data_IF_850197677600
#
_entry.id   IF_850197677600
#
_cell.length_a   1.000
_cell.length_b   1.000
_cell.length_c   1.000
_cell.angle_alpha   90.00
_cell.angle_beta   90.00
_cell.angle_gamma   90.00
#
_symmetry.space_group_name_H-M   'P 1'
#
loop_
_entity.id
_entity.type
_entity.pdbx_description
1 polymer ?
#
# COMPACT_ATOMS: atom_id res chain seq x y z
N UNK A 1 18.87 -55.49 30.79
CA UNK A 1 19.16 -54.75 29.98
C UNK A 1 18.28 -53.45 29.70
N UNK A 2 18.85 -52.21 29.83
CA UNK A 2 17.79 -51.55 30.75
C UNK A 2 16.38 -50.94 30.00
N UNK A 3 15.61 -50.25 30.94
CA UNK A 3 14.54 -48.97 30.74
C UNK A 3 15.11 -47.95 30.05
N UNK A 4 14.37 -47.30 29.43
CA UNK A 4 14.38 -45.92 29.19
C UNK A 4 13.29 -45.61 28.66
N UNK A 5 12.49 -44.84 29.75
CA UNK A 5 11.12 -44.53 29.46
C UNK A 5 11.87 -42.76 28.45
N UNK A 6 11.20 -42.16 28.04
CA UNK A 6 11.29 -41.08 27.45
C UNK A 6 10.86 -40.03 28.94
N UNK A 7 11.65 -39.00 29.33
CA UNK A 7 11.32 -38.21 30.46
C UNK A 7 10.32 -37.25 29.85
N UNK A 8 9.22 -37.15 30.34
CA UNK A 8 7.98 -36.40 30.90
C UNK A 8 8.93 -35.20 30.57
N UNK A 9 8.49 -33.94 29.88
CA UNK A 9 8.16 -33.17 30.44
C UNK A 9 7.90 -32.13 31.89
N UNK A 10 9.58 -31.33 32.31
CA UNK A 10 8.67 -30.91 33.91
C UNK A 10 8.18 -29.65 33.30
N UNK A 11 7.12 -29.61 34.77
CA UNK A 11 6.40 -28.49 34.75
C UNK A 11 6.71 -27.51 35.13
N UNK A 12 7.72 -27.00 35.28
CA UNK A 12 8.23 -25.86 36.13
C UNK A 12 9.34 -25.26 35.29
N UNK A 13 9.26 -25.23 34.04
CA UNK A 13 10.14 -24.30 33.07
C UNK A 13 9.55 -23.06 33.14
N UNK A 14 9.51 -21.75 33.36
CA UNK A 14 8.96 -20.31 33.36
C UNK A 14 9.10 -20.25 31.37
N UNK A 15 7.74 -20.11 30.88
CA UNK A 15 7.40 -20.17 29.86
C UNK A 15 7.89 -18.33 30.15
N UNK A 16 9.14 -18.61 28.90
CA UNK A 16 9.32 -16.95 28.36
C UNK A 16 8.32 -16.07 28.17
N UNK A 17 8.74 -14.95 28.84
CA UNK A 17 7.76 -13.83 28.70
C UNK A 17 8.19 -13.18 27.48
N UNK A 18 7.64 -12.49 26.74
CA UNK A 18 8.04 -11.74 25.84
C UNK A 18 8.33 -12.69 24.05
N UNK A 19 7.15 -12.83 23.99
CA UNK A 19 6.95 -12.39 22.58
C UNK A 19 5.75 -11.30 22.56
N UNK A 20 6.40 -10.43 23.11
CA UNK A 20 5.36 -9.04 22.54
C UNK A 20 5.14 -8.96 21.13
N UNK A 21 3.57 -9.18 21.01
CA UNK A 21 2.41 -8.21 19.86
C UNK A 21 3.46 -6.87 19.82
N UNK A 22 3.91 -6.81 19.12
CA UNK A 22 4.51 -5.59 18.71
C UNK A 22 2.68 -5.13 18.21
N UNK A 23 2.21 -4.28 18.66
CA UNK A 23 1.21 -3.47 17.96
C UNK A 23 1.50 -2.99 16.49
N UNK A 24 1.04 -3.18 15.28
CA UNK A 24 1.30 -2.34 14.03
C UNK A 24 2.04 -1.26 14.13
N UNK A 25 3.29 -1.39 14.11
CA UNK A 25 4.16 0.20 13.87
C UNK A 25 2.99 1.03 13.30
N UNK A 26 2.54 2.24 13.91
CA UNK A 26 1.87 3.34 13.44
C UNK A 26 3.33 3.58 11.68
N UNK A 27 2.77 3.07 10.88
CA UNK A 27 3.28 3.78 9.65
C UNK A 27 3.69 5.09 9.74
N UNK A 28 4.94 5.52 9.80
CA UNK A 28 5.04 6.99 9.93
C UNK A 28 3.97 7.91 9.55
N UNK A 29 2.80 8.21 10.11
CA UNK A 29 2.01 9.32 9.94
C UNK A 29 2.59 10.23 8.83
N UNK A 30 2.08 9.54 7.60
CA UNK A 30 2.20 10.47 6.12
C UNK A 30 1.51 11.83 7.07
N UNK A 31 2.41 12.54 7.11
CA UNK A 31 1.80 13.93 7.32
C UNK A 31 1.16 13.73 6.48
N UNK A 32 -0.42 14.87 6.99
CA UNK A 32 -1.38 15.49 5.93
C UNK A 32 -0.82 16.72 6.18
N UNK A 33 0.27 16.46 5.18
CA UNK A 33 0.84 18.05 4.63
C UNK A 33 0.58 17.72 3.02
N UNK A 34 0.07 18.52 2.73
CA UNK A 34 -0.66 19.32 1.40
C UNK A 34 0.17 18.54 0.08
N UNK A 35 -0.37 17.32 -0.44
CA UNK A 35 -0.32 16.51 -1.40
C UNK A 35 0.02 17.23 -2.98
N UNK A 36 -0.88 18.76 -3.10
CA UNK A 36 -0.66 19.89 -4.00
C UNK A 36 0.65 20.18 -4.27
N UNK A 37 1.32 20.69 -2.72
CA UNK A 37 2.53 20.96 -2.63
C UNK A 37 4.29 19.82 -2.62
N UNK A 38 3.46 18.67 -2.94
CA UNK A 38 4.60 17.61 -3.17
C UNK A 38 5.32 17.89 -4.36
N UNK A 39 6.35 17.91 -5.11
CA UNK A 39 7.21 17.64 -5.99
C UNK A 39 6.70 16.75 -6.88
N UNK A 40 6.86 16.21 -7.75
CA UNK A 40 6.49 15.65 -8.60
C UNK A 40 6.72 13.75 -8.40
N UNK A 41 8.12 14.28 -7.94
CA UNK A 41 8.67 12.99 -7.45
C UNK A 41 8.14 11.83 -6.14
N UNK A 42 8.31 13.04 -5.25
CA UNK A 42 7.64 12.92 -3.99
C UNK A 42 5.64 12.60 -3.92
N UNK A 43 5.12 12.98 -4.78
CA UNK A 43 3.86 12.59 -4.99
C UNK A 43 3.75 11.34 -5.89
N UNK A 44 4.45 11.20 -6.51
CA UNK A 44 4.45 9.42 -7.07
C UNK A 44 5.25 8.47 -6.48
N UNK A 45 5.90 9.18 -5.42
CA UNK A 45 5.68 7.94 -4.29
C UNK A 45 4.79 7.78 -3.18
N UNK A 46 3.75 8.78 -2.92
CA UNK A 46 2.92 8.88 -2.13
C UNK A 46 1.73 8.28 -2.90
N UNK A 47 1.10 8.25 -3.65
CA UNK A 47 0.71 7.46 -4.71
C UNK A 47 0.66 5.83 -4.66
N UNK A 48 2.38 5.39 -4.80
CA UNK A 48 2.81 4.29 -5.18
C UNK A 48 2.53 3.56 -3.66
N UNK A 49 3.08 4.24 -2.84
CA UNK A 49 2.78 3.22 -1.34
C UNK A 49 1.48 3.46 -1.19
N UNK A 50 0.28 4.90 -1.45
CA UNK A 50 -1.09 4.30 -1.13
C UNK A 50 -1.56 2.93 -2.14
N UNK A 51 -0.94 2.82 -3.42
CA UNK A 51 -1.04 1.83 -4.09
C UNK A 51 -0.75 0.49 -3.43
N UNK A 52 0.10 0.55 -2.85
CA UNK A 52 0.69 -0.61 -2.72
C UNK A 52 0.51 -0.95 -1.04
N UNK A 53 -0.36 0.15 -0.34
CA UNK A 53 -1.17 -0.42 1.19
C UNK A 53 -2.71 -0.57 0.96
N UNK A 54 -3.27 0.00 -0.67
CA UNK A 54 -4.59 -0.80 -1.13
C UNK A 54 -4.53 -2.05 -1.61
N UNK A 55 -3.44 -2.33 -2.81
CA UNK A 55 -3.64 -3.89 -3.06
C UNK A 55 -2.85 -4.88 -2.18
N UNK A 56 -2.14 -4.55 -1.06
CA UNK A 56 -1.72 -4.97 -0.56
C UNK A 56 -0.29 -5.88 -0.92
N UNK A 57 0.29 -5.26 -1.55
CA UNK A 57 1.35 -5.46 -2.98
C UNK A 57 2.14 -4.31 -2.71
N UNK A 58 3.26 -5.29 -1.69
CA UNK A 58 4.61 -4.54 -1.04
C UNK A 58 5.45 -4.35 -2.75
N UNK A 59 5.57 -5.00 -3.63
CA UNK A 59 6.62 -5.23 -5.04
C UNK A 59 6.08 -4.22 -5.80
N UNK A 60 4.87 -3.80 -5.42
CA UNK A 60 4.35 -2.84 -6.99
C UNK A 60 5.76 -1.79 -7.59
N UNK A 61 5.93 -1.85 -8.39
CA UNK A 61 6.75 -0.68 -9.29
C UNK A 61 6.28 0.16 -9.60
N UNK A 62 6.16 1.91 -9.83
CA UNK A 62 5.90 2.70 -10.69
C UNK A 62 5.62 2.51 -12.27
N UNK A 63 6.42 2.00 -12.66
CA UNK A 63 7.11 1.82 -14.27
C UNK A 63 6.28 0.60 -14.56
N UNK A 64 5.37 -0.39 -13.75
CA UNK A 64 5.05 -1.59 -13.91
C UNK A 64 3.61 -1.77 -13.82
N UNK A 65 3.09 -2.63 -14.56
CA UNK A 65 1.34 -3.03 -15.29
C UNK A 65 1.00 -3.07 -13.70
N UNK A 66 0.11 -1.82 -12.99
CA UNK A 66 -1.19 -2.70 -12.01
C UNK A 66 -1.89 -3.60 -12.07
N UNK A 67 -2.51 -4.45 -13.34
CA UNK A 67 -2.88 -5.46 -13.40
C UNK A 67 -1.74 -6.87 -13.36
N UNK A 68 -0.84 -6.46 -14.41
CA UNK A 68 0.21 -7.45 -14.46
C UNK A 68 0.77 -7.55 -13.09
N UNK A 69 1.08 -6.80 -12.10
CA UNK A 69 0.97 -7.08 -10.73
C UNK A 69 0.70 -7.52 -9.46
N UNK A 70 -1.09 -7.37 -10.01
CA UNK A 70 -2.11 -8.41 -9.18
C UNK A 70 -2.65 -7.17 -8.86
N UNK A 71 -2.75 -5.90 -9.17
CA UNK A 71 -3.59 -4.74 -8.64
C UNK A 71 -5.16 -5.58 -9.37
N UNK A 72 -6.51 -5.82 -8.44
CA UNK A 72 -7.39 -5.61 -9.29
C UNK A 72 -8.44 -4.36 -9.42
N UNK A 73 -9.70 -4.62 -10.01
CA UNK A 73 -10.53 -3.40 -10.48
C UNK A 73 -11.04 -2.97 -8.82
N UNK A 74 -11.44 -3.95 -7.90
CA UNK A 74 -11.49 -3.76 -6.42
C UNK A 74 -10.89 -2.33 -5.71
N UNK A 75 -9.28 -3.37 -5.67
CA UNK A 75 -8.16 -2.27 -5.11
C UNK A 75 -7.67 -0.68 -6.07
N UNK A 76 -8.02 -0.99 -7.57
CA UNK A 76 -7.82 0.01 -8.14
C UNK A 76 -8.80 1.37 -8.48
N UNK A 77 -10.15 0.86 -7.82
CA UNK A 77 -10.99 1.81 -7.39
C UNK A 77 -10.95 2.48 -5.48
N UNK A 78 -10.67 1.61 -4.56
CA UNK A 78 -10.20 1.73 -3.47
C UNK A 78 -8.86 3.21 -3.86
N UNK A 79 -7.97 2.97 -4.36
CA UNK A 79 -6.48 3.82 -4.71
C UNK A 79 -7.33 4.69 -5.44
N UNK A 80 -8.36 4.91 -6.26
CA UNK A 80 -8.70 6.12 -6.72
C UNK A 80 -9.32 6.92 -6.14
N UNK A 81 -10.40 6.26 -5.04
CA UNK A 81 -11.69 7.16 -4.36
C UNK A 81 -10.39 7.84 -3.24
N UNK A 82 -9.22 6.92 -2.85
CA UNK A 82 -8.27 7.45 -1.40
C UNK A 82 -7.94 8.72 -2.33
N UNK A 83 -7.32 8.61 -3.53
CA UNK A 83 -6.85 9.89 -4.34
C UNK A 83 -7.53 11.43 -4.47
N UNK A 84 -8.95 10.53 -4.96
CA UNK A 84 -9.67 11.91 -5.19
C UNK A 84 -9.80 12.69 -3.49
N UNK A 85 -9.71 12.20 -2.75
CA UNK A 85 -9.91 12.56 -1.38
C UNK A 85 -8.31 13.29 -1.14
N UNK A 86 -7.68 12.85 -0.94
CA UNK A 86 -5.88 13.41 -0.86
C UNK A 86 -5.83 14.76 -1.85
N UNK A 87 -6.47 14.54 -3.61
CA UNK A 87 -6.05 15.70 -4.42
C UNK A 87 -7.42 16.23 -4.93
N UNK A 88 -7.87 17.06 -4.12
CA UNK A 88 -9.05 17.91 -4.19
C UNK A 88 -9.01 18.73 -5.67
N UNK A 89 -7.79 19.46 -5.51
CA UNK A 89 -7.32 20.20 -6.66
C UNK A 89 -7.31 19.66 -8.28
N UNK A 90 -7.16 18.44 -8.33
CA UNK A 90 -7.12 17.65 -9.43
C UNK A 90 -8.51 17.20 -10.12
N UNK A 91 -9.13 16.83 -10.84
CA UNK A 91 -10.20 16.62 -11.74
C UNK A 91 -10.19 14.95 -11.88
N UNK A 92 -10.27 13.93 -11.14
CA UNK A 92 -10.12 12.89 -11.30
C UNK A 92 -11.69 12.38 -11.14
N UNK A 93 -12.27 11.68 -12.11
CA UNK A 93 -13.79 11.25 -12.36
C UNK A 93 -13.72 10.52 -11.52
N UNK A 94 -14.91 9.88 -10.52
CA UNK A 94 -15.09 8.96 -9.14
C UNK A 94 -15.61 7.76 -10.13
N UNK A 95 -16.80 8.09 -10.84
CA UNK A 95 -17.25 7.05 -11.79
C UNK A 95 -16.61 6.44 -12.94
N UNK A 96 -14.86 6.95 -13.51
CA UNK A 96 -14.40 6.41 -14.27
C UNK A 96 -13.22 5.80 -13.56
N UNK A 97 -13.12 4.14 -13.71
CA UNK A 97 -11.98 3.85 -13.40
C UNK A 97 -10.44 4.05 -14.40
N UNK A 98 -9.91 5.20 -13.72
CA UNK A 98 -8.52 5.75 -14.43
C UNK A 98 -7.64 4.60 -14.62
N UNK A 99 -7.22 4.03 -13.36
CA UNK A 99 -6.29 3.21 -13.14
C UNK A 99 -7.03 1.99 -13.68
N UNK A 100 -5.83 1.17 -14.59
CA UNK A 100 -6.21 0.02 -15.63
C UNK A 100 -6.87 0.49 -16.60
N UNK A 101 -7.26 1.47 -16.88
CA UNK A 101 -7.63 2.38 -18.48
C UNK A 101 -6.63 2.70 -19.06
N UNK A 102 -6.46 2.64 -20.58
CA UNK A 102 -5.91 2.37 -21.39
C UNK A 102 -4.94 3.48 -21.55
N UNK A 103 -5.27 4.80 -20.97
CA UNK A 103 -3.81 5.55 -20.63
C UNK A 103 -3.13 5.68 -19.34
N UNK A 104 -3.24 5.01 -18.63
CA UNK A 104 -3.15 4.90 -16.81
C UNK A 104 -3.17 3.44 -16.28
N UNK A 105 -2.61 2.28 -17.04
CA UNK A 105 -2.03 1.41 -16.51
C UNK A 105 -0.77 1.16 -15.66
N UNK A 106 -0.09 2.08 -15.81
CA UNK A 106 0.65 2.30 -14.78
C UNK A 106 0.52 3.62 -13.76
N UNK A 107 1.17 3.71 -12.63
CA UNK A 107 1.43 4.62 -11.69
C UNK A 107 2.43 6.11 -12.61
N UNK A 108 3.25 5.41 -13.27
CA UNK A 108 3.78 6.41 -13.71
C UNK A 108 2.94 7.57 -14.99
N UNK A 109 2.10 6.94 -15.63
CA UNK A 109 1.13 6.90 -16.65
C UNK A 109 0.27 7.83 -15.72
N UNK A 110 -0.35 7.79 -14.38
CA UNK A 110 -1.37 7.99 -14.28
C UNK A 110 -0.56 9.26 -13.47
N UNK A 111 0.68 9.53 -13.22
CA UNK A 111 1.19 10.98 -12.50
C UNK A 111 1.35 11.84 -13.39
N UNK A 112 1.66 10.97 -14.56
CA UNK A 112 1.34 12.33 -16.07
C UNK A 112 0.07 12.53 -16.37
N UNK A 113 -0.84 11.75 -16.39
CA UNK A 113 -1.98 11.98 -16.60
C UNK A 113 -2.34 13.00 -15.36
N UNK A 114 -2.35 12.87 -14.19
CA UNK A 114 -2.66 14.11 -13.20
C UNK A 114 -2.05 15.42 -13.75
N UNK A 115 -0.92 15.34 -14.33
CA UNK A 115 -0.69 17.13 -14.38
C UNK A 115 -1.52 17.71 -15.52
N UNK A 116 -1.61 17.11 -16.14
CA UNK A 116 -3.08 17.64 -17.91
C UNK A 116 -4.22 17.55 -16.62
N UNK A 117 -4.45 17.19 -15.87
CA UNK A 117 -5.94 17.22 -14.87
C UNK A 117 -5.96 18.15 -13.90
N UNK A 118 -4.64 18.76 -13.58
CA UNK A 118 -4.78 19.95 -12.08
C UNK A 118 -5.70 21.20 -12.76
N UNK A 119 -6.16 21.44 -11.69
CA UNK A 119 -7.40 22.86 -11.66
C UNK A 119 -6.43 24.11 -11.45
#
# INVERSE_FOLDING_TARGET
KPFWLKPLPDPRSPRKPSQAFSPPQPTPQAKMGDWMDQSEADLKESILKLARETSNLSGLKPDEDMEAAGVDSMDASGIQKELIKKLPGYDIPDETLIFMGDDCKTIDAFCNWLKDKKK
#
